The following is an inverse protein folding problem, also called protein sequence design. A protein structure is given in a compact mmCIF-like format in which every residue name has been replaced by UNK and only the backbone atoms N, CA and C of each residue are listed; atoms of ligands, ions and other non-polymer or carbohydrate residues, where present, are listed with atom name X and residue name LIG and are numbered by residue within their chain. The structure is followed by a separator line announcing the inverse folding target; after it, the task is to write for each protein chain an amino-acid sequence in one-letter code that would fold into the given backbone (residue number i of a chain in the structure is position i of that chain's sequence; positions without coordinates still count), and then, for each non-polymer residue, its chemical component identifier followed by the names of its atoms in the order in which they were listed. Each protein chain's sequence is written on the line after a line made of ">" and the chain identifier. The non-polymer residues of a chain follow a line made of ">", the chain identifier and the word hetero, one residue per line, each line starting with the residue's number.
data_IF_503375451176
#
_entry.id   IF_503375451176
#
_cell.length_a   1.000
_cell.length_b   1.000
_cell.length_c   1.000
_cell.angle_alpha   90.00
_cell.angle_beta   90.00
_cell.angle_gamma   90.00
#
_symmetry.space_group_name_H-M   'P 1'
#
loop_
_entity.id
_entity.type
_entity.pdbx_description
1 polymer ?
#
# COMPACT_ATOMS: atom_id res chain seq x y z
N UNK A 1 -6.20 20.23 -2.02
CA UNK A 1 -4.57 20.21 -1.01
C UNK A 1 -4.61 21.56 -0.76
N UNK A 2 -4.93 22.59 -2.02
CA UNK A 2 -5.42 24.10 -1.45
C UNK A 2 -6.24 24.43 0.34
N UNK A 3 -6.92 23.52 0.41
CA UNK A 3 -8.20 23.72 1.67
C UNK A 3 -7.89 23.32 2.57
N UNK A 4 -7.04 22.18 2.85
CA UNK A 4 -6.05 21.98 3.92
C UNK A 4 -4.87 22.20 4.14
N UNK A 5 -4.02 22.73 3.01
CA UNK A 5 -2.47 23.42 3.35
C UNK A 5 -2.94 24.97 3.86
N UNK A 6 -3.96 25.41 3.15
CA UNK A 6 -4.18 27.42 3.64
C UNK A 6 -3.10 27.93 3.31
N UNK A 7 -2.58 28.32 4.11
CA UNK A 7 -1.28 29.28 3.37
C UNK A 7 0.27 29.19 3.52
N UNK A 8 0.10 27.41 4.18
CA UNK A 8 1.45 26.54 4.26
C UNK A 8 2.21 26.86 2.83
N UNK A 9 3.69 26.64 2.66
CA UNK A 9 4.18 26.15 1.87
C UNK A 9 4.42 24.57 1.68
N UNK A 10 4.38 23.89 2.78
CA UNK A 10 4.91 22.54 2.64
C UNK A 10 3.75 21.72 3.07
N UNK A 11 3.48 20.46 2.69
CA UNK A 11 2.48 19.56 3.09
C UNK A 11 3.13 18.63 4.23
N UNK A 12 2.75 18.23 5.50
CA UNK A 12 3.34 17.33 5.99
C UNK A 12 2.78 16.07 6.58
N UNK A 13 3.11 15.66 7.08
CA UNK A 13 2.54 13.55 6.76
C UNK A 13 1.22 13.20 7.55
N UNK A 14 0.82 14.76 8.86
CA UNK A 14 -0.08 14.97 9.48
C UNK A 14 -1.45 15.18 9.01
N UNK A 15 -0.92 15.98 7.41
CA UNK A 15 -2.03 16.15 6.33
C UNK A 15 -2.85 15.28 6.23
N UNK A 16 -2.49 14.35 5.91
CA UNK A 16 -2.76 12.92 5.14
C UNK A 16 -4.14 12.15 5.46
N UNK A 17 -4.50 13.01 6.92
CA UNK A 17 -5.92 12.14 7.48
C UNK A 17 -7.11 13.03 6.81
N UNK A 18 -6.72 14.37 6.46
CA UNK A 18 -7.55 15.53 6.14
C UNK A 18 -7.48 14.93 4.09
N UNK A 19 -6.60 14.72 3.63
CA UNK A 19 -6.69 14.60 2.47
C UNK A 19 -6.97 12.96 1.37
N UNK A 20 -8.38 12.56 1.74
CA UNK A 20 -8.51 10.97 1.25
C UNK A 20 -8.25 11.18 -0.04
N UNK A 21 -8.73 12.62 -0.54
CA UNK A 21 -8.76 11.90 -2.63
C UNK A 21 -7.19 11.54 -2.92
N UNK A 22 -6.45 12.78 -2.31
CA UNK A 22 -5.28 12.45 -2.55
C UNK A 22 -4.52 11.24 -1.93
N UNK A 23 -5.01 10.81 -0.67
CA UNK A 23 -4.28 9.19 -0.37
C UNK A 23 -5.37 7.65 -1.65
N UNK A 24 -6.14 8.45 -1.97
CA UNK A 24 -7.04 7.23 -3.00
C UNK A 24 -5.98 7.36 -4.43
N UNK A 25 -5.87 8.65 -4.85
CA UNK A 25 -4.65 8.66 -5.66
C UNK A 25 -3.52 8.11 -5.86
N UNK A 26 -2.70 8.27 -4.56
CA UNK A 26 -1.45 7.13 -4.31
C UNK A 26 -1.89 5.72 -4.10
N UNK A 27 -3.02 5.33 -3.78
CA UNK A 27 -3.53 4.02 -3.87
C UNK A 27 -3.98 3.39 -5.41
N UNK A 28 -4.63 4.08 -5.83
CA UNK A 28 -4.49 3.51 -7.12
C UNK A 28 -3.44 3.59 -8.29
N UNK A 29 -2.34 4.63 -7.68
CA UNK A 29 -1.33 4.70 -8.67
C UNK A 29 -0.75 3.35 -8.10
N UNK A 30 -0.48 3.00 -6.70
CA UNK A 30 -0.09 1.69 -5.85
C UNK A 30 -0.59 0.26 -7.14
N UNK A 31 -2.09 0.53 -6.88
CA UNK A 31 -2.52 -0.62 -7.87
C UNK A 31 -2.22 -0.85 -9.42
N UNK A 32 -2.02 0.08 -10.07
CA UNK A 32 -2.00 0.06 -11.51
C UNK A 32 -0.69 -0.06 -11.50
N UNK A 33 0.30 0.59 -11.05
CA UNK A 33 2.07 1.06 -10.96
C UNK A 33 2.61 -0.27 -10.12
N UNK A 34 2.03 -1.72 -10.22
CA UNK A 34 2.65 -2.64 -8.77
C UNK A 34 4.36 -2.63 -9.76
N UNK A 35 4.52 -1.98 -8.33
CA UNK A 35 6.41 -2.42 -8.99
C UNK A 35 6.63 -3.85 -8.41
N UNK A 36 5.86 -4.92 -7.68
CA UNK A 36 6.40 -5.95 -7.85
C UNK A 36 4.98 -7.38 -8.52
N UNK A 37 4.37 -7.12 -9.39
CA UNK A 37 3.64 -8.11 -9.50
C UNK A 37 3.83 -9.31 -8.84
N UNK A 38 4.72 -10.32 -8.45
CA UNK A 38 4.44 -11.05 -8.27
C UNK A 38 5.23 -11.25 -6.17
N UNK A 39 5.28 -9.84 -6.10
CA UNK A 39 6.04 -9.44 -4.87
C UNK A 39 7.58 -10.57 -4.66
N UNK A 40 7.93 -10.42 -3.68
CA UNK A 40 9.39 -10.85 -3.33
C UNK A 40 9.78 -12.65 -3.02
N UNK A 41 10.00 -13.34 -3.87
CA UNK A 41 10.18 -15.00 -3.58
C UNK A 41 9.59 -15.37 -1.88
N UNK A 42 8.78 -16.21 -1.04
CA UNK A 42 8.44 -16.77 -0.13
C UNK A 42 8.62 -18.19 -0.39
N UNK A 43 9.31 -18.76 0.93
CA UNK A 43 8.80 -19.74 1.40
C UNK A 43 8.62 -20.25 2.36
N UNK A 44 8.05 -21.31 2.57
CA UNK A 44 7.03 -22.09 3.92
C UNK A 44 7.81 -21.87 5.04
N UNK A 45 7.95 -21.77 6.23
CA UNK A 45 9.24 -21.84 7.42
C UNK A 45 8.97 -23.42 8.03
N UNK A 46 7.79 -23.76 8.12
CA UNK A 46 7.09 -25.17 8.29
C UNK A 46 6.17 -25.94 7.39
N UNK A 47 5.94 -26.94 7.51
CA UNK A 47 4.77 -27.57 6.53
C UNK A 47 3.27 -26.92 7.20
N UNK A 48 2.46 -26.39 6.11
CA UNK A 48 1.04 -25.19 5.95
C UNK A 48 0.05 -25.89 5.28
N UNK A 49 -1.02 -26.14 5.75
CA UNK A 49 -1.97 -26.23 4.87
C UNK A 49 -2.70 -24.66 4.28
N UNK A 50 -3.01 -24.38 2.55
CA UNK A 50 -3.33 -23.30 2.83
C UNK A 50 -4.63 -24.04 1.37
N UNK A 51 -6.11 -23.59 1.72
CA UNK A 51 -6.99 -24.16 0.70
C UNK A 51 -7.34 -25.91 0.79
N UNK A 52 -6.75 -26.47 1.38
CA UNK A 52 -6.89 -27.95 1.80
C UNK A 52 -5.26 -28.38 0.96
N UNK A 53 -4.54 -27.47 0.38
CA UNK A 53 -3.37 -28.13 -0.78
C UNK A 53 -2.04 -27.63 0.93
N UNK A 54 -1.39 -29.06 1.06
CA UNK A 54 0.05 -29.03 1.77
C UNK A 54 1.13 -28.43 1.35
N UNK A 55 1.43 -27.38 1.98
CA UNK A 55 3.05 -26.45 1.44
C UNK A 55 3.66 -27.08 1.83
N UNK A 56 4.75 -27.57 1.45
CA UNK A 56 6.02 -27.93 2.60
C UNK A 56 7.00 -27.39 2.94
N UNK A 57 7.81 -27.01 3.48
CA UNK A 57 8.74 -26.38 4.21
C UNK A 57 9.88 -26.41 3.16
#
# INVERSE_FOLDING_TARGET
>A
IDEVLGDREHVTFEDRNAMPYVQAVIHEGQRVGDIAPLSMFHTATTNTQLQGYNIPK
#
